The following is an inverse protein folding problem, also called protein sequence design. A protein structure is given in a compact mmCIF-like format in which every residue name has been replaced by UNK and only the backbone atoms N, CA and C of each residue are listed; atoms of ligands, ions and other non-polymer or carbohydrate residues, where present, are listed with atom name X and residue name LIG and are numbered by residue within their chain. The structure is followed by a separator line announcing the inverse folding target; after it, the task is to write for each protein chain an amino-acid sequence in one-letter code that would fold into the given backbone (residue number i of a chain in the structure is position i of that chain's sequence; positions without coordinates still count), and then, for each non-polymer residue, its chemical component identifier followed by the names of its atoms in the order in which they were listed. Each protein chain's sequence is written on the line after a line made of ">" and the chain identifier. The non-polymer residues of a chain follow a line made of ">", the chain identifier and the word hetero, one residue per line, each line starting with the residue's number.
data_IF_287232129407
#
_entry.id   IF_287232129407
#
_cell.length_a   1.000
_cell.length_b   1.000
_cell.length_c   1.000
_cell.angle_alpha   90.00
_cell.angle_beta   90.00
_cell.angle_gamma   90.00
#
_symmetry.space_group_name_H-M   'P 1'
#
loop_
_entity.id
_entity.type
_entity.pdbx_description
1 polymer ?
#
# COMPACT_ATOMS: atom_id res chain seq x y z
N UNK A 1 -43.30 37.88 33.03
CA UNK A 1 -42.32 38.64 32.75
C UNK A 1 -42.23 38.80 31.15
N UNK A 2 -42.90 39.59 30.66
CA UNK A 2 -42.63 40.16 29.29
C UNK A 2 -41.52 40.70 28.83
N UNK A 3 -41.34 40.14 27.15
CA UNK A 3 -40.29 40.88 26.89
C UNK A 3 -40.53 40.60 24.90
N UNK A 4 -41.58 41.07 24.45
CA UNK A 4 -42.06 41.17 22.90
C UNK A 4 -40.97 41.95 22.05
N UNK A 5 -40.07 41.28 21.41
CA UNK A 5 -39.12 42.18 20.60
C UNK A 5 -39.92 42.70 19.10
N UNK A 6 -40.09 44.12 18.90
CA UNK A 6 -40.99 44.59 17.98
C UNK A 6 -39.91 44.40 16.70
N UNK A 7 -40.33 44.13 15.29
CA UNK A 7 -40.11 44.08 14.01
C UNK A 7 -40.29 45.73 13.43
N UNK A 8 -39.10 46.32 13.14
CA UNK A 8 -38.91 47.85 12.92
C UNK A 8 -39.16 47.78 11.03
N UNK A 9 -39.98 48.44 10.41
CA UNK A 9 -40.34 47.53 8.99
C UNK A 9 -39.39 48.87 8.52
N UNK A 10 -38.52 49.32 7.58
CA UNK A 10 -38.22 50.21 6.85
C UNK A 10 -38.59 50.16 5.39
N UNK A 11 -39.29 50.98 4.57
CA UNK A 11 -39.40 51.29 3.43
C UNK A 11 -38.22 51.81 2.37
N UNK A 12 -38.05 50.82 1.45
CA UNK A 12 -36.89 51.29 0.49
C UNK A 12 -37.74 51.74 -0.71
N UNK A 13 -37.67 53.09 -1.13
CA UNK A 13 -37.92 53.58 -2.04
C UNK A 13 -38.02 53.00 -3.41
N UNK A 14 -39.01 53.29 -4.45
CA UNK A 14 -39.02 53.07 -5.92
C UNK A 14 -38.31 53.47 -6.83
N UNK A 15 -36.86 53.09 -6.64
CA UNK A 15 -36.37 54.16 -7.91
C UNK A 15 -36.48 53.18 -9.74
N UNK A 16 -36.98 53.99 -10.24
CA UNK A 16 -37.53 54.11 -11.73
C UNK A 16 -35.89 54.25 -12.53
N UNK A 17 -35.42 53.23 -12.92
CA UNK A 17 -33.94 53.64 -13.99
C UNK A 17 -34.38 52.43 -15.00
N UNK A 18 -34.24 53.13 -15.95
CA UNK A 18 -34.63 53.34 -17.48
C UNK A 18 -34.05 51.88 -18.13
N UNK A 19 -34.43 51.42 -18.72
CA UNK A 19 -34.39 50.05 -19.46
C UNK A 19 -33.54 50.75 -20.74
N UNK A 20 -32.37 50.70 -20.74
CA UNK A 20 -31.14 50.67 -21.81
C UNK A 20 -31.02 49.11 -22.23
N UNK A 21 -31.86 48.44 -22.90
CA UNK A 21 -31.45 47.34 -23.93
C UNK A 21 -30.29 47.35 -24.60
N UNK A 22 -29.05 47.38 -24.01
CA UNK A 22 -27.68 46.81 -24.81
C UNK A 22 -27.89 45.36 -25.79
N UNK A 23 -27.84 45.82 -26.71
CA UNK A 23 -27.92 44.20 -27.76
C UNK A 23 -26.72 43.11 -27.35
N UNK A 24 -27.88 41.80 -27.29
CA UNK A 24 -26.91 40.90 -26.68
C UNK A 24 -26.11 40.54 -27.69
N UNK A 25 -24.69 40.71 -27.46
CA UNK A 25 -23.76 40.57 -28.27
C UNK A 25 -24.06 38.59 -28.51
N UNK A 26 -24.09 38.13 -29.67
CA UNK A 26 -24.54 37.11 -30.42
C UNK A 26 -23.13 36.49 -30.13
N UNK A 27 -23.32 35.18 -29.20
CA UNK A 27 -21.59 34.29 -28.74
C UNK A 27 -21.81 33.44 -30.51
N UNK A 28 -20.26 34.47 -31.13
CA UNK A 28 -19.73 33.48 -32.34
C UNK A 28 -19.93 32.08 -31.70
N UNK A 29 -20.76 30.84 -32.75
CA UNK A 29 -20.57 29.82 -32.80
C UNK A 29 -19.44 29.59 -32.72
N UNK A 30 -18.28 28.97 -31.78
CA UNK A 30 -16.91 28.99 -32.39
C UNK A 30 -16.70 28.31 -32.96
N UNK A 31 -16.58 28.32 -33.99
CA UNK A 31 -15.57 26.84 -35.22
C UNK A 31 -15.41 25.83 -34.63
N UNK A 32 -16.33 24.61 -35.09
CA UNK A 32 -15.78 23.39 -34.75
C UNK A 32 -14.89 22.70 -34.83
N UNK A 33 -13.93 21.75 -34.26
CA UNK A 33 -13.00 21.23 -34.44
C UNK A 33 -12.71 20.25 -36.11
N UNK A 34 -11.93 20.13 -36.89
CA UNK A 34 -12.51 18.84 -37.68
C UNK A 34 -12.43 18.10 -36.85
N UNK A 35 -13.23 16.68 -37.32
CA UNK A 35 -13.57 15.54 -36.94
C UNK A 35 -12.15 14.45 -36.32
N UNK A 36 -11.23 14.73 -37.04
CA UNK A 36 -9.87 13.58 -36.89
C UNK A 36 -9.75 14.53 -35.61
N UNK A 37 -9.52 15.83 -35.45
CA UNK A 37 -8.99 16.70 -34.13
C UNK A 37 -9.50 16.06 -32.94
N UNK A 38 -11.26 16.23 -32.89
CA UNK A 38 -12.02 16.09 -32.07
C UNK A 38 -11.45 14.54 -31.64
N UNK A 39 -11.47 13.92 -32.47
CA UNK A 39 -11.31 12.31 -31.81
C UNK A 39 -10.37 12.43 -31.09
N UNK A 40 -9.14 13.38 -31.36
CA UNK A 40 -7.57 13.43 -30.79
C UNK A 40 -8.43 13.47 -29.08
N UNK A 41 -8.69 14.92 -28.89
CA UNK A 41 -9.14 15.33 -27.77
C UNK A 41 -10.22 14.67 -27.06
N UNK A 42 -10.62 13.95 -27.63
CA UNK A 42 -11.65 12.99 -27.06
C UNK A 42 -11.10 11.93 -26.11
N UNK A 43 -10.12 11.01 -26.40
CA UNK A 43 -9.22 10.83 -25.45
C UNK A 43 -8.57 10.90 -24.56
N UNK A 44 -9.13 11.98 -24.21
CA UNK A 44 -8.64 12.85 -22.62
C UNK A 44 -9.79 12.81 -21.91
N UNK A 45 -9.36 13.56 -20.32
CA UNK A 45 -10.25 13.22 -19.53
C UNK A 45 -11.57 14.17 -19.77
N UNK A 46 -12.75 13.77 -19.21
CA UNK A 46 -13.84 14.87 -20.10
C UNK A 46 -13.36 16.65 -19.68
N UNK A 47 -12.89 16.70 -18.08
CA UNK A 47 -12.45 18.16 -17.49
C UNK A 47 -11.58 19.15 -18.10
N UNK A 48 -10.56 18.39 -19.28
CA UNK A 48 -9.62 18.92 -19.93
C UNK A 48 -10.16 18.77 -21.22
N UNK A 49 -10.86 18.50 -22.00
CA UNK A 49 -11.55 18.12 -23.13
C UNK A 49 -11.68 19.80 -23.89
N UNK A 50 -12.34 20.57 -22.87
CA UNK A 50 -12.64 22.24 -23.10
C UNK A 50 -11.31 23.14 -23.29
N UNK A 51 -10.27 23.25 -22.34
CA UNK A 51 -8.81 23.69 -22.47
C UNK A 51 -8.34 23.50 -23.50
N UNK A 52 -7.90 21.93 -23.99
CA UNK A 52 -7.34 21.61 -25.25
C UNK A 52 -8.03 22.03 -26.76
N UNK A 53 -9.20 22.14 -26.80
CA UNK A 53 -9.73 22.36 -27.81
C UNK A 53 -9.55 23.92 -28.01
N UNK A 54 -9.20 25.21 -26.90
CA UNK A 54 -8.96 26.50 -26.55
C UNK A 54 -7.90 26.53 -27.03
N UNK A 55 -6.81 25.55 -26.78
CA UNK A 55 -5.25 25.81 -26.84
C UNK A 55 -4.90 25.17 -28.50
N UNK A 56 -5.94 23.99 -28.63
CA UNK A 56 -5.41 23.97 -30.36
C UNK A 56 -6.31 25.30 -31.50
N UNK A 57 -7.28 25.96 -30.98
CA UNK A 57 -7.51 27.05 -31.57
C UNK A 57 -6.88 28.26 -31.86
N UNK A 58 -5.70 28.17 -30.43
CA UNK A 58 -4.73 29.17 -30.55
C UNK A 58 -3.49 28.93 -31.41
N UNK A 59 -3.36 27.88 -31.96
CA UNK A 59 -2.48 27.42 -32.61
C UNK A 59 -1.72 25.66 -33.06
N UNK A 60 -2.01 25.76 -34.30
CA UNK A 60 -2.38 24.20 -34.72
C UNK A 60 -1.17 23.17 -34.08
N UNK A 61 0.05 24.02 -33.56
CA UNK A 61 0.78 23.10 -33.03
C UNK A 61 0.75 22.34 -31.56
N UNK A 62 -0.42 22.77 -30.90
CA UNK A 62 -1.11 22.35 -30.23
C UNK A 62 -1.64 20.53 -30.59
N UNK A 63 -2.06 20.57 -31.76
CA UNK A 63 -2.96 19.72 -32.29
C UNK A 63 -1.52 18.53 -32.51
N UNK A 64 -0.55 18.87 -32.87
CA UNK A 64 0.51 18.13 -32.73
C UNK A 64 1.30 17.52 -31.19
N UNK A 65 1.10 18.45 -30.46
CA UNK A 65 1.16 18.21 -28.79
C UNK A 65 0.59 17.12 -28.14
N UNK A 66 -0.65 17.34 -28.56
CA UNK A 66 -1.74 16.63 -28.11
C UNK A 66 -0.83 14.55 -28.56
N UNK A 67 -0.86 14.36 -29.66
CA UNK A 67 -0.19 13.46 -30.33
C UNK A 67 1.09 12.94 -30.16
N UNK A 68 1.72 14.06 -30.15
CA UNK A 68 3.54 13.67 -29.84
C UNK A 68 4.08 13.81 -28.53
N UNK A 69 3.05 14.79 -27.32
CA UNK A 69 3.51 14.44 -25.75
C UNK A 69 2.66 14.83 -25.14
N UNK A 70 1.18 13.42 -24.98
CA UNK A 70 0.13 13.77 -24.72
C UNK A 70 0.64 14.41 -22.97
N UNK A 71 1.46 14.25 -22.48
CA UNK A 71 1.65 14.83 -20.61
C UNK A 71 1.80 16.08 -20.73
N UNK A 72 1.88 16.96 -21.90
CA UNK A 72 2.37 17.81 -21.97
C UNK A 72 1.44 19.15 -22.17
N UNK A 73 0.77 18.41 -23.13
CA UNK A 73 -1.33 19.31 -23.78
C UNK A 73 -1.85 19.03 -22.75
N UNK A 74 -2.04 17.65 -21.63
CA UNK A 74 -2.51 17.55 -20.20
C UNK A 74 -2.06 18.40 -19.26
N UNK A 75 -0.87 18.36 -18.71
CA UNK A 75 -0.13 19.99 -18.03
C UNK A 75 -0.51 21.26 -18.38
N UNK A 76 -0.61 21.86 -19.54
CA UNK A 76 -1.20 23.03 -19.81
C UNK A 76 -2.37 23.15 -19.36
N UNK A 77 -3.23 22.39 -20.26
CA UNK A 77 -4.69 22.71 -20.05
C UNK A 77 -5.48 22.17 -18.35
N UNK A 78 -4.45 21.40 -18.04
CA UNK A 78 -5.15 21.70 -16.21
C UNK A 78 -4.37 22.64 -15.33
N UNK A 79 -3.56 23.37 -16.02
CA UNK A 79 -2.76 24.26 -15.45
C UNK A 79 -1.91 24.39 -14.54
N UNK A 80 -0.84 23.26 -14.81
CA UNK A 80 0.28 22.19 -14.12
C UNK A 80 1.45 23.87 -13.26
N UNK A 81 1.65 24.09 -12.55
CA UNK A 81 2.98 24.88 -11.98
C UNK A 81 2.13 26.31 -12.06
N UNK A 82 2.93 27.28 -11.90
CA UNK A 82 2.70 28.74 -11.74
C UNK A 82 2.26 29.18 -13.89
N UNK A 83 1.46 30.49 -13.29
CA UNK A 83 0.84 30.74 -14.40
C UNK A 83 1.56 31.81 -15.74
N UNK A 84 2.80 31.83 -14.95
CA UNK A 84 3.88 32.79 -15.62
C UNK A 84 4.68 31.11 -16.22
N UNK A 85 5.13 29.98 -15.71
CA UNK A 85 5.66 29.12 -16.00
C UNK A 85 4.96 28.91 -17.71
N UNK A 86 3.28 28.57 -17.43
CA UNK A 86 2.35 28.14 -18.25
C UNK A 86 2.34 28.89 -19.13
N UNK A 87 2.32 30.64 -19.10
CA UNK A 87 2.22 31.22 -20.47
C UNK A 87 3.44 30.74 -21.04
N UNK A 88 4.54 31.07 -20.52
CA UNK A 88 5.95 30.75 -20.97
C UNK A 88 5.80 29.40 -22.18
N UNK A 89 5.42 28.49 -21.69
CA UNK A 89 5.57 26.78 -21.81
C UNK A 89 4.45 27.14 -23.52
N UNK A 90 3.36 28.01 -22.73
CA UNK A 90 2.34 28.27 -24.29
C UNK A 90 3.16 29.17 -25.74
N UNK A 91 4.27 29.95 -24.97
CA UNK A 91 4.91 30.46 -26.06
C UNK A 91 5.88 29.79 -26.59
N UNK A 92 6.56 29.02 -25.62
CA UNK A 92 7.69 27.87 -26.35
C UNK A 92 6.76 26.93 -27.54
N UNK A 93 5.44 26.77 -27.51
CA UNK A 93 4.62 25.92 -28.04
C UNK A 93 4.66 26.48 -29.34
N UNK A 94 4.22 27.15 -29.43
CA UNK A 94 3.79 28.90 -29.99
C UNK A 94 4.63 28.69 -31.69
N UNK A 95 6.13 29.13 -30.60
CA UNK A 95 7.40 29.35 -31.31
C UNK A 95 7.75 28.38 -32.03
N UNK A 96 6.98 26.89 -31.95
CA UNK A 96 7.78 25.42 -32.06
C UNK A 96 9.10 25.07 -31.81
N UNK A 97 9.50 25.94 -30.64
CA UNK A 97 10.53 25.11 -29.63
C UNK A 97 10.35 23.68 -29.85
N UNK A 98 12.06 23.01 -29.22
CA UNK A 98 11.54 21.53 -29.60
C UNK A 98 10.85 20.93 -27.74
N UNK A 99 10.48 19.63 -28.02
CA UNK A 99 9.47 19.04 -27.07
C UNK A 99 10.42 19.20 -25.43
N UNK A 100 11.62 18.69 -25.65
CA UNK A 100 12.66 18.95 -24.89
C UNK A 100 12.22 20.06 -23.96
N UNK A 101 12.64 21.15 -24.57
CA UNK A 101 11.91 22.35 -23.51
C UNK A 101 11.05 23.05 -23.44
N UNK A 102 9.97 22.62 -23.51
CA UNK A 102 8.32 22.46 -23.24
C UNK A 102 8.51 21.24 -22.08
N UNK A 103 9.49 20.10 -22.34
CA UNK A 103 8.74 19.50 -21.13
C UNK A 103 10.04 19.86 -19.91
N UNK A 104 10.85 20.63 -20.36
CA UNK A 104 11.59 21.36 -19.01
C UNK A 104 11.04 22.21 -18.36
N UNK A 105 10.59 23.08 -19.40
CA UNK A 105 9.41 24.49 -18.82
C UNK A 105 8.24 23.80 -17.69
N UNK A 106 7.54 22.87 -17.83
CA UNK A 106 6.56 22.40 -17.62
C UNK A 106 7.01 21.25 -16.26
N UNK A 107 8.45 21.10 -15.93
CA UNK A 107 9.02 19.97 -14.92
C UNK A 107 8.64 18.66 -15.38
N UNK A 108 8.65 18.32 -16.60
CA UNK A 108 7.66 17.08 -17.34
C UNK A 108 8.83 15.88 -17.21
N UNK A 109 9.03 14.77 -16.71
CA UNK A 109 10.03 13.72 -17.47
C UNK A 109 9.83 13.23 -18.96
N UNK A 110 10.87 13.29 -19.89
CA UNK A 110 10.68 13.01 -21.31
C UNK A 110 10.04 11.59 -21.91
N UNK A 111 9.83 10.59 -20.92
CA UNK A 111 9.52 9.41 -20.69
C UNK A 111 7.90 9.42 -20.72
N UNK A 112 7.66 10.54 -20.46
CA UNK A 112 5.82 10.61 -20.49
C UNK A 112 5.30 10.75 -22.01
N UNK A 113 6.24 11.17 -22.98
CA UNK A 113 5.84 11.62 -23.86
C UNK A 113 5.66 10.07 -24.87
N UNK A 114 5.79 8.78 -24.57
CA UNK A 114 5.29 7.09 -24.94
C UNK A 114 3.96 6.96 -24.23
N UNK A 115 3.18 7.71 -23.62
CA UNK A 115 2.51 7.05 -22.54
C UNK A 115 0.94 7.93 -23.24
N UNK A 116 0.06 6.99 -23.76
CA UNK A 116 -1.14 7.63 -24.28
C UNK A 116 -2.22 8.80 -23.66
N UNK A 117 -2.90 9.48 -23.99
CA UNK A 117 -3.80 10.17 -23.63
C UNK A 117 -4.35 9.57 -22.43
N UNK A 118 -4.82 8.91 -22.54
CA UNK A 118 -5.73 7.95 -21.93
C UNK A 118 -5.12 7.87 -20.14
N UNK A 119 -3.85 8.18 -20.05
CA UNK A 119 -3.03 7.71 -19.11
C UNK A 119 -2.84 8.63 -18.05
N UNK A 120 -3.63 10.33 -18.51
CA UNK A 120 -3.36 11.16 -17.95
C UNK A 120 -5.26 11.86 -17.66
N UNK A 121 -5.59 10.81 -16.42
CA UNK A 121 -6.82 11.31 -16.28
C UNK A 121 -6.72 11.85 -14.17
N UNK A 122 -5.71 12.07 -14.07
CA UNK A 122 -5.45 12.58 -12.12
C UNK A 122 -4.56 13.77 -12.58
N UNK A 123 -4.20 14.37 -11.81
CA UNK A 123 -3.82 15.22 -11.76
C UNK A 123 -2.01 15.14 -11.56
N UNK A 124 -0.91 15.34 -12.44
CA UNK A 124 0.35 14.84 -12.28
C UNK A 124 1.31 14.96 -10.85
N UNK A 125 1.46 13.92 -10.24
CA UNK A 125 2.40 13.67 -8.70
C UNK A 125 3.43 14.61 -9.15
N UNK A 126 4.79 14.32 -8.07
CA UNK A 126 5.93 13.99 -8.52
C UNK A 126 6.59 12.92 -9.14
N UNK A 127 7.61 12.97 -10.10
CA UNK A 127 7.34 11.96 -11.14
C UNK A 127 8.93 11.57 -10.99
N UNK A 128 9.51 10.37 -11.11
CA UNK A 128 10.95 10.19 -11.60
C UNK A 128 11.72 11.18 -12.41
N UNK A 129 12.48 11.41 -12.76
CA UNK A 129 13.29 12.49 -13.64
C UNK A 129 14.41 12.12 -13.91
N UNK A 130 15.09 11.34 -13.26
CA UNK A 130 16.46 10.49 -13.34
C UNK A 130 16.48 9.88 -14.71
N UNK A 131 17.79 10.02 -15.53
CA UNK A 131 17.96 9.25 -16.93
C UNK A 131 17.87 7.91 -17.36
N UNK A 132 18.81 7.13 -16.08
CA UNK A 132 18.68 6.19 -15.99
C UNK A 132 17.15 5.69 -15.46
N UNK A 133 16.70 6.13 -15.24
CA UNK A 133 14.93 5.46 -14.83
C UNK A 133 14.33 6.04 -16.18
N UNK A 134 14.50 6.50 -16.97
CA UNK A 134 13.80 7.28 -18.15
C UNK A 134 14.06 6.20 -19.00
N UNK A 135 15.13 6.00 -19.43
CA UNK A 135 15.70 4.69 -20.38
C UNK A 135 14.98 3.33 -19.61
N UNK A 136 15.01 2.92 -18.28
CA UNK A 136 14.43 1.62 -18.15
C UNK A 136 12.75 1.61 -18.05
N UNK A 137 12.09 2.83 -17.20
CA UNK A 137 10.88 2.98 -17.33
C UNK A 137 10.35 2.65 -18.75
N UNK A 138 10.82 3.53 -20.09
CA UNK A 138 10.47 3.34 -21.29
C UNK A 138 10.10 1.54 -22.13
N UNK A 139 10.74 0.97 -21.69
CA UNK A 139 10.48 -0.53 -22.56
C UNK A 139 9.27 -1.24 -21.43
N UNK A 140 8.52 -0.49 -20.50
CA UNK A 140 8.35 -1.11 -19.27
C UNK A 140 6.63 -0.77 -19.36
N UNK A 141 6.24 0.32 -20.09
CA UNK A 141 4.89 1.24 -20.39
C UNK A 141 3.61 0.48 -20.75
N UNK A 142 2.69 0.19 -20.47
CA UNK A 142 1.48 -0.53 -20.69
C UNK A 142 1.15 -0.70 -22.15
N UNK A 143 1.01 -2.09 -22.56
CA UNK A 143 0.47 -2.04 -23.87
C UNK A 143 -1.39 -1.45 -24.29
N UNK A 144 -1.77 -1.28 -22.69
CA UNK A 144 -3.25 -1.42 -23.37
C UNK A 144 -3.29 -0.07 -22.30
N UNK A 145 -3.89 0.93 -23.24
CA UNK A 145 -4.40 2.46 -22.37
C UNK A 145 -5.27 2.25 -21.73
N UNK A 146 -6.18 1.34 -21.45
CA UNK A 146 -7.18 0.88 -20.05
C UNK A 146 -5.86 1.62 -18.51
N UNK A 147 -5.11 0.22 -18.95
CA UNK A 147 -3.85 0.35 -17.72
C UNK A 147 -2.96 1.24 -17.71
N UNK A 148 -2.95 2.10 -18.35
CA UNK A 148 -2.06 3.53 -18.41
C UNK A 148 -2.19 4.14 -17.20
N UNK A 149 -3.21 4.78 -16.56
CA UNK A 149 -3.42 5.49 -15.56
C UNK A 149 -3.03 4.93 -14.11
N UNK A 150 -3.88 3.58 -14.28
CA UNK A 150 -3.29 3.18 -12.85
C UNK A 150 -1.96 2.76 -12.61
N UNK A 151 -1.27 2.61 -13.75
CA UNK A 151 0.20 1.83 -14.06
C UNK A 151 0.89 3.21 -13.34
N UNK A 152 0.93 4.76 -14.31
CA UNK A 152 1.30 5.55 -14.01
C UNK A 152 1.72 5.88 -12.44
N UNK A 153 0.13 6.10 -11.56
CA UNK A 153 0.33 6.52 -10.71
C UNK A 153 0.80 5.83 -9.81
N UNK A 154 0.88 4.35 -9.99
CA UNK A 154 1.56 3.61 -9.06
C UNK A 154 2.98 3.71 -9.20
N UNK A 155 3.74 3.73 -10.45
CA UNK A 155 4.79 4.18 -11.18
C UNK A 155 5.26 5.58 -10.01
N UNK A 156 4.53 6.41 -10.28
CA UNK A 156 4.87 7.99 -9.17
C UNK A 156 4.83 7.81 -7.81
N UNK A 157 3.73 6.80 -7.03
CA UNK A 157 3.49 6.52 -5.71
C UNK A 157 4.78 5.96 -5.53
N UNK A 158 5.25 4.42 -6.41
CA UNK A 158 6.49 3.84 -5.73
C UNK A 158 7.78 4.22 -5.76
N UNK A 159 8.01 5.04 -6.81
CA UNK A 159 9.45 6.00 -6.12
C UNK A 159 9.12 7.29 -5.37
N UNK A 160 8.05 7.72 -5.18
CA UNK A 160 7.91 8.68 -3.97
C UNK A 160 8.18 8.02 -2.74
N UNK A 161 6.70 6.56 -2.30
CA UNK A 161 7.25 6.23 -1.21
C UNK A 161 8.16 5.13 -0.92
N UNK A 162 8.87 4.42 -2.13
CA UNK A 162 10.23 3.42 -1.91
C UNK A 162 11.41 4.30 -2.34
N UNK A 163 11.39 4.02 -3.73
CA UNK A 163 13.08 4.40 -4.91
C UNK A 163 12.62 4.13 -6.00
N UNK A 164 13.53 4.46 -6.75
CA UNK A 164 13.55 4.74 -8.82
C UNK A 164 13.75 3.05 -8.94
N UNK A 165 14.31 2.05 -8.14
CA UNK A 165 14.50 0.37 -8.43
C UNK A 165 13.07 0.18 -8.38
N UNK A 166 12.20 0.13 -7.20
CA UNK A 166 11.38 -0.43 -6.43
C UNK A 166 9.81 0.22 -7.66
N UNK A 167 9.79 1.67 -8.30
CA UNK A 167 9.50 1.55 -9.22
C UNK A 167 9.76 1.57 -10.74
N UNK A 168 10.78 1.22 -10.77
CA UNK A 168 11.07 0.11 -11.84
C UNK A 168 10.47 -1.34 -11.96
N UNK A 169 10.87 -2.28 -10.72
CA UNK A 169 10.31 -3.19 -10.34
C UNK A 169 8.66 -3.29 -11.03
N UNK A 170 8.44 -2.49 -9.78
CA UNK A 170 6.66 -2.48 -9.90
C UNK A 170 6.31 -2.12 -11.71
N UNK A 171 6.85 -1.46 -12.18
CA UNK A 171 6.21 -1.20 -13.40
C UNK A 171 6.03 -2.20 -14.71
N UNK A 172 6.82 -3.35 -14.06
CA UNK A 172 6.80 -4.62 -14.95
C UNK A 172 5.91 -5.41 -14.64
N UNK A 173 5.16 -5.56 -13.47
CA UNK A 173 4.23 -6.35 -12.85
C UNK A 173 2.98 -6.32 -13.67
N UNK A 174 2.41 -7.56 -13.90
CA UNK A 174 1.01 -7.80 -14.40
C UNK A 174 -0.43 -8.02 -13.62
N UNK A 175 -0.34 -6.69 -12.63
CA UNK A 175 -1.15 -6.22 -11.77
C UNK A 175 -2.10 -4.92 -12.43
N UNK A 176 -1.70 -4.21 -13.41
CA UNK A 176 -2.93 -2.89 -13.49
C UNK A 176 -4.26 -3.29 -14.43
N UNK A 177 -4.46 -4.65 -14.65
CA UNK A 177 -5.74 -4.84 -15.30
C UNK A 177 -6.83 -4.10 -14.58
N UNK A 178 -6.88 -4.38 -12.98
CA UNK A 178 -7.86 -3.69 -12.32
C UNK A 178 -7.45 -2.52 -11.97
N UNK A 179 -7.89 -0.97 -12.09
CA UNK A 179 -7.70 0.34 -11.46
C UNK A 179 -8.24 0.04 -9.92
N UNK A 180 -7.41 0.96 -9.11
CA UNK A 180 -7.32 0.80 -7.57
C UNK A 180 -7.09 2.24 -7.49
N UNK A 181 -6.14 2.44 -6.52
CA UNK A 181 -6.05 3.66 -5.82
C UNK A 181 -4.01 2.54 -4.98
N UNK A 182 -3.30 3.61 -5.62
CA UNK A 182 -1.80 3.41 -5.68
C UNK A 182 -1.53 3.32 -4.28
N UNK A 183 -1.62 4.21 -3.38
CA UNK A 183 -0.66 4.78 -2.25
C UNK A 183 -1.74 3.68 -1.35
N UNK A 184 -2.85 3.48 -1.48
CA UNK A 184 -3.42 2.28 -0.76
C UNK A 184 -2.65 0.94 -0.91
N UNK A 185 -2.96 0.42 -2.03
CA UNK A 185 -2.27 -1.00 -3.20
C UNK A 185 -1.04 -0.92 -2.48
N UNK A 186 -0.19 -0.09 -2.72
CA UNK A 186 1.00 -0.62 -2.48
C UNK A 186 1.98 0.01 -0.88
N UNK A 187 1.18 0.58 -0.60
CA UNK A 187 1.81 1.07 0.76
C UNK A 187 2.78 0.64 1.69
N UNK A 188 2.58 -0.62 2.05
CA UNK A 188 3.14 -1.98 2.61
C UNK A 188 3.98 -2.51 2.22
N UNK A 189 4.53 -2.68 0.55
CA UNK A 189 5.31 -2.99 0.20
C UNK A 189 6.24 -2.21 -0.77
N UNK A 190 5.83 -0.90 -0.65
CA UNK A 190 6.97 0.23 -0.58
C UNK A 190 7.56 0.83 0.34
N UNK A 191 6.85 0.54 1.79
CA UNK A 191 7.13 0.40 3.05
C UNK A 191 8.60 -0.31 3.54
N UNK A 192 8.22 -1.57 3.02
CA UNK A 192 8.78 -2.72 3.00
C UNK A 192 10.29 -2.48 2.23
N UNK A 193 9.81 -2.47 0.78
CA UNK A 193 11.45 -2.32 -0.44
C UNK A 193 12.24 -1.07 0.19
N UNK A 194 11.60 -0.03 1.03
CA UNK A 194 12.20 0.97 1.41
C UNK A 194 13.32 0.56 2.87
N UNK A 195 12.70 -0.14 3.70
CA UNK A 195 13.36 -0.59 4.91
C UNK A 195 13.91 -1.78 4.46
N UNK A 196 14.47 -2.23 3.16
CA UNK A 196 15.15 -3.88 3.14
C UNK A 196 16.33 -2.87 2.66
N UNK A 197 16.43 -1.55 2.10
CA UNK A 197 17.48 -0.68 1.88
C UNK A 197 17.96 0.09 2.62
N UNK A 198 17.29 0.67 3.70
CA UNK A 198 17.39 1.53 4.48
C UNK A 198 18.59 1.30 5.46
N UNK A 199 19.29 2.19 6.51
CA UNK A 199 20.33 1.92 7.42
C UNK A 199 19.95 1.10 8.35
N UNK A 200 20.96 0.34 9.11
CA UNK A 200 20.65 -0.19 10.63
C UNK A 200 19.01 0.08 11.10
N UNK A 201 18.48 -0.67 11.12
CA UNK A 201 17.16 0.12 12.55
C UNK A 201 16.00 -1.22 12.89
N UNK A 202 15.67 -0.97 13.63
CA UNK A 202 14.95 -2.43 14.35
C UNK A 202 13.99 -2.61 13.28
N UNK A 203 12.85 -2.08 12.24
CA UNK A 203 12.13 -1.92 11.63
C UNK A 203 12.48 -3.01 10.27
N UNK A 204 13.83 -2.56 9.94
CA UNK A 204 14.88 -3.42 9.33
C UNK A 204 15.15 -5.31 9.53
N UNK A 205 15.44 -5.15 11.00
CA UNK A 205 16.22 -6.35 11.69
C UNK A 205 14.56 -7.50 11.68
N UNK A 206 13.53 -6.77 11.18
CA UNK A 206 12.76 -7.86 11.27
C UNK A 206 12.58 -8.17 9.50
N UNK A 207 13.24 -7.90 9.25
CA UNK A 207 13.16 -8.16 7.00
C UNK A 207 13.93 -9.74 7.27
N UNK A 208 13.35 -10.81 7.22
CA UNK A 208 14.02 -12.06 6.75
C UNK A 208 14.66 -11.75 5.19
N UNK A 209 13.89 -11.94 4.20
CA UNK A 209 13.83 -11.76 2.97
C UNK A 209 13.92 -10.31 2.54
N UNK A 210 15.02 -9.56 2.11
CA UNK A 210 15.20 -7.93 1.47
C UNK A 210 14.29 -8.05 0.25
N UNK A 211 14.12 -6.92 0.08
CA UNK A 211 13.53 -6.58 -1.36
C UNK A 211 14.83 -6.42 -2.18
N UNK A 212 14.61 -7.03 -3.15
CA UNK A 212 15.92 -6.52 -4.03
C UNK A 212 14.91 -6.55 -5.66
N UNK A 213 15.60 -5.97 -6.89
CA UNK A 213 15.14 -5.76 -8.00
C UNK A 213 15.01 -7.07 -9.28
N UNK A 214 15.53 -8.45 -8.43
CA UNK A 214 15.44 -9.99 -8.65
C UNK A 214 14.40 -10.36 -7.91
N UNK A 215 13.73 -9.86 -7.20
CA UNK A 215 12.72 -10.63 -6.60
C UNK A 215 11.11 -11.09 -7.20
N UNK A 216 10.98 -12.00 -7.05
CA UNK A 216 9.57 -12.32 -7.97
C UNK A 216 8.53 -11.48 -7.08
N UNK A 217 7.67 -11.09 -7.69
CA UNK A 217 6.18 -10.94 -7.21
C UNK A 217 5.90 -11.31 -6.24
N UNK A 218 5.53 -12.19 -6.14
CA UNK A 218 4.88 -13.36 -4.93
C UNK A 218 5.63 -13.54 -3.59
N UNK A 219 6.89 -13.37 -4.18
CA UNK A 219 7.97 -13.81 -3.07
C UNK A 219 8.39 -12.68 -2.44
N UNK A 220 7.81 -11.35 -3.01
CA UNK A 220 8.11 -9.96 -2.73
C UNK A 220 7.13 -9.52 -2.03
N UNK A 221 5.56 -10.04 -2.13
CA UNK A 221 4.86 -9.62 -1.25
C UNK A 221 4.35 -10.63 0.11
N UNK A 222 5.22 -12.41 -0.35
CA UNK A 222 4.57 -13.01 1.15
C UNK A 222 6.16 -12.17 1.95
N UNK A 223 6.80 -11.73 1.67
CA UNK A 223 7.99 -11.34 2.58
C UNK A 223 7.53 -9.78 3.40
N UNK A 224 6.64 -9.12 2.60
CA UNK A 224 6.68 -8.04 3.16
C UNK A 224 5.08 -8.48 3.99
N UNK A 225 4.75 -9.20 3.74
CA UNK A 225 3.53 -9.73 4.82
C UNK A 225 4.10 -10.15 5.91
N UNK A 226 5.02 -11.00 6.01
CA UNK A 226 5.30 -11.36 6.83
C UNK A 226 6.26 -10.47 7.61
N UNK A 227 7.14 -9.42 7.29
CA UNK A 227 7.24 -8.49 7.60
C UNK A 227 6.56 -7.27 8.88
N UNK A 228 5.48 -7.18 7.96
CA UNK A 228 4.05 -6.63 8.64
C UNK A 228 3.30 -7.39 9.92
N UNK A 229 3.79 -8.47 9.58
CA UNK A 229 3.40 -9.52 10.80
C UNK A 229 4.23 -9.49 12.16
N UNK A 230 5.68 -9.54 11.79
CA UNK A 230 6.73 -9.44 12.32
C UNK A 230 6.52 -8.00 13.66
N UNK A 231 6.11 -6.95 12.43
CA UNK A 231 5.70 -5.46 13.09
C UNK A 231 4.51 -5.60 14.33
N UNK A 232 3.59 -6.38 14.05
CA UNK A 232 2.52 -6.70 14.52
C UNK A 232 2.91 -7.44 16.26
N UNK A 233 3.65 -8.52 15.79
CA UNK A 233 3.96 -9.07 16.95
C UNK A 233 4.77 -8.52 18.22
N UNK A 234 5.80 -7.51 17.51
CA UNK A 234 6.58 -7.14 18.54
C UNK A 234 5.52 -5.77 19.31
N UNK A 235 4.87 -4.75 18.92
CA UNK A 235 3.80 -4.08 18.99
C UNK A 235 2.86 -4.57 19.76
N UNK A 236 2.34 -6.06 19.87
CA UNK A 236 1.72 -6.87 20.33
C UNK A 236 1.79 -7.20 21.96
N UNK A 237 2.64 -8.25 21.36
CA UNK A 237 3.98 -8.65 22.55
C UNK A 237 5.49 -8.26 23.29
N UNK A 238 4.53 -6.91 24.20
CA UNK A 238 5.53 -6.19 24.96
C UNK A 238 6.79 -7.09 25.23
N UNK A 239 7.90 -6.40 25.20
CA UNK A 239 8.95 -7.47 26.92
C UNK A 239 8.60 -8.05 27.72
N UNK A 240 8.10 -7.15 27.96
CA UNK A 240 7.70 -7.87 29.71
C UNK A 240 5.92 -8.41 29.61
N UNK A 241 5.50 -8.43 28.38
CA UNK A 241 4.08 -9.44 28.76
C UNK A 241 4.20 -10.67 27.88
N UNK A 242 4.96 -11.23 29.21
CA UNK A 242 5.13 -12.46 29.23
C UNK A 242 3.52 -13.28 28.67
N UNK A 243 3.56 -14.20 27.94
CA UNK A 243 2.41 -14.97 27.48
C UNK A 243 2.61 -16.27 28.74
N UNK A 244 1.44 -16.45 29.26
CA UNK A 244 1.07 -17.15 30.28
C UNK A 244 1.11 -18.87 29.43
N UNK A 245 2.03 -19.95 29.84
CA UNK A 245 2.26 -20.58 28.85
C UNK A 245 1.25 -22.08 28.36
N UNK A 246 0.28 -22.04 29.21
CA UNK A 246 -1.28 -22.79 29.61
C UNK A 246 -0.48 -24.41 29.57
N UNK A 247 0.36 -24.87 29.54
CA UNK A 247 0.68 -26.11 29.56
C UNK A 247 2.50 -25.60 30.01
N UNK A 248 2.67 -27.09 30.63
CA UNK A 248 4.29 -26.65 31.49
C UNK A 248 4.95 -27.78 30.35
N UNK A 249 6.09 -26.63 30.49
CA UNK A 249 7.36 -27.36 29.32
C UNK A 249 7.91 -28.88 30.14
N UNK A 250 7.88 -29.78 28.93
CA UNK A 250 8.56 -31.27 29.36
C UNK A 250 9.22 -32.01 28.30
N UNK A 251 9.56 -33.33 28.77
CA UNK A 251 9.60 -34.01 27.79
C UNK A 251 9.15 -35.44 27.63
N UNK A 252 9.01 -35.86 26.47
CA UNK A 252 8.13 -37.17 25.79
C UNK A 252 9.26 -37.58 24.70
N UNK A 253 9.43 -38.84 25.09
CA UNK A 253 9.89 -40.09 23.97
C UNK A 253 11.35 -39.32 23.51
N UNK A 254 12.04 -38.41 24.33
CA UNK A 254 13.13 -37.74 23.81
C UNK A 254 13.22 -36.98 22.90
N UNK A 255 11.80 -36.45 23.11
CA UNK A 255 11.69 -34.83 22.87
C UNK A 255 11.69 -33.72 23.53
N UNK A 256 11.57 -32.76 23.57
CA UNK A 256 11.44 -31.62 24.60
C UNK A 256 10.40 -30.65 24.32
N UNK A 257 9.86 -30.33 24.87
CA UNK A 257 8.95 -29.27 24.79
C UNK A 257 8.80 -28.19 25.56
N UNK A 258 9.55 -27.03 24.63
CA UNK A 258 9.58 -25.48 25.48
C UNK A 258 8.77 -24.80 24.91
N UNK A 259 7.88 -23.71 25.61
CA UNK A 259 6.90 -22.91 25.81
C UNK A 259 7.70 -21.54 24.82
N UNK A 260 6.58 -21.27 23.88
CA UNK A 260 7.53 -19.77 23.22
C UNK A 260 6.46 -18.67 23.80
N UNK A 261 7.04 -18.32 25.20
CA UNK A 261 5.96 -17.33 26.16
C UNK A 261 6.67 -15.66 25.68
N UNK A 262 7.16 -15.61 25.07
CA UNK A 262 7.34 -14.02 24.34
C UNK A 262 7.97 -13.94 22.96
N UNK A 263 7.85 -12.32 22.44
CA UNK A 263 8.14 -12.41 21.13
C UNK A 263 9.41 -12.61 20.69
N UNK A 264 10.82 -12.61 21.18
CA UNK A 264 12.14 -13.37 21.22
C UNK A 264 11.94 -14.92 20.69
N UNK A 265 11.41 -15.26 21.48
CA UNK A 265 11.07 -16.70 21.48
C UNK A 265 10.86 -17.31 20.00
N UNK A 266 9.27 -16.62 19.91
CA UNK A 266 8.59 -16.81 18.63
C UNK A 266 9.59 -16.07 17.04
N UNK A 267 10.30 -15.01 17.50
CA UNK A 267 11.00 -15.04 16.25
C UNK A 267 12.24 -15.75 15.76
N UNK A 268 12.93 -16.56 17.08
CA UNK A 268 13.75 -17.19 16.94
C UNK A 268 13.47 -18.25 16.81
N UNK A 269 11.96 -19.38 17.03
CA UNK A 269 11.47 -20.40 16.76
C UNK A 269 11.24 -20.37 14.99
N UNK A 270 10.79 -18.63 14.46
CA UNK A 270 10.09 -19.10 13.52
C UNK A 270 11.26 -18.86 12.30
N UNK A 271 12.56 -18.40 12.96
CA UNK A 271 13.50 -18.39 11.83
C UNK A 271 14.08 -20.11 11.44
N UNK A 272 14.34 -20.52 12.93
CA UNK A 272 15.02 -21.84 13.10
C UNK A 272 14.04 -22.81 12.00
N UNK A 273 12.78 -22.81 12.10
CA UNK A 273 11.75 -23.84 11.69
C UNK A 273 10.90 -23.03 10.06
N UNK A 274 12.11 -21.60 10.08
CA UNK A 274 11.15 -21.15 8.71
C UNK A 274 9.86 -21.64 8.48
N UNK A 275 8.94 -21.16 9.51
CA UNK A 275 7.97 -21.57 9.38
C UNK A 275 6.81 -20.26 9.78
N UNK A 276 5.58 -20.50 10.09
CA UNK A 276 4.65 -19.17 10.20
C UNK A 276 4.56 -18.80 11.87
N UNK A 277 5.74 -19.11 12.45
CA UNK A 277 5.15 -18.88 13.90
C UNK A 277 5.36 -17.35 14.44
N UNK A 278 5.93 -16.37 13.67
CA UNK A 278 5.47 -15.10 13.77
C UNK A 278 4.20 -14.08 13.15
N UNK A 279 3.21 -15.08 12.98
CA UNK A 279 1.93 -14.61 12.42
C UNK A 279 1.20 -15.01 13.47
N UNK A 280 1.31 -15.13 14.51
CA UNK A 280 0.25 -15.68 15.59
C UNK A 280 0.15 -14.70 16.55
N UNK A 281 0.72 -13.41 16.49
CA UNK A 281 0.17 -12.54 17.64
C UNK A 281 -0.82 -12.12 17.19
N UNK A 282 -1.86 -12.33 16.49
CA UNK A 282 -3.31 -12.22 17.16
C UNK A 282 -3.77 -13.28 17.67
N UNK A 283 -3.64 -14.24 17.65
CA UNK A 283 -3.80 -15.33 18.23
C UNK A 283 -3.46 -15.99 19.86
N UNK A 284 -2.34 -15.54 19.78
CA UNK A 284 -1.56 -15.67 20.85
C UNK A 284 -2.32 -14.46 21.68
N UNK A 285 -2.41 -13.33 21.49
CA UNK A 285 -3.13 -11.59 22.23
C UNK A 285 -4.71 -12.04 22.42
N UNK A 286 -5.08 -12.67 21.52
CA UNK A 286 -6.25 -13.29 21.83
C UNK A 286 -6.63 -14.38 22.87
N UNK A 287 -5.46 -14.88 23.31
CA UNK A 287 -5.29 -15.95 24.22
C UNK A 287 -6.40 -17.34 23.63
N UNK A 288 -6.20 -17.12 22.10
CA UNK A 288 -6.99 -18.29 21.22
C UNK A 288 -5.79 -19.34 21.47
N UNK A 289 -4.76 -19.48 21.38
CA UNK A 289 -3.51 -20.70 21.81
C UNK A 289 -2.27 -19.94 21.93
N UNK A 290 -1.49 -21.38 22.33
CA UNK A 290 -0.01 -21.02 22.80
C UNK A 290 0.90 -21.94 21.84
N UNK A 291 1.96 -21.95 22.01
CA UNK A 291 2.88 -21.93 20.92
C UNK A 291 3.88 -22.60 21.86
N UNK A 292 4.48 -23.85 21.45
CA UNK A 292 5.71 -24.55 21.45
C UNK A 292 6.68 -24.69 20.80
N UNK A 293 7.91 -25.05 20.82
CA UNK A 293 9.19 -25.12 20.20
C UNK A 293 9.52 -26.56 20.42
N UNK A 294 9.17 -27.93 19.66
CA UNK A 294 9.84 -29.35 19.93
C UNK A 294 10.93 -29.60 18.79
N UNK A 295 11.81 -29.97 20.15
CA UNK A 295 13.05 -30.20 19.78
C UNK A 295 13.60 -31.71 20.15
N UNK A 296 14.67 -32.20 19.22
CA UNK A 296 15.67 -33.53 19.72
C UNK A 296 16.80 -33.02 20.05
N UNK A 297 16.95 -32.89 21.13
CA UNK A 297 18.69 -32.47 21.71
C UNK A 297 18.31 -30.94 21.52
N UNK A 298 19.27 -30.27 20.79
CA UNK A 298 19.57 -29.30 20.17
C UNK A 298 18.89 -29.03 18.97
N UNK A 299 17.87 -29.17 18.22
CA UNK A 299 17.42 -28.92 16.91
C UNK A 299 16.03 -29.06 17.49
N UNK A 300 15.89 -27.81 16.88
CA UNK A 300 14.04 -27.83 16.60
C UNK A 300 13.69 -28.46 15.50
N UNK A 301 12.49 -29.31 15.77
CA UNK A 301 11.92 -30.60 14.59
C UNK A 301 11.02 -30.39 14.30
N UNK A 302 9.72 -29.17 15.15
CA UNK A 302 8.63 -29.12 14.93
C UNK A 302 7.77 -27.32 16.22
N UNK A 303 7.06 -26.93 15.75
CA UNK A 303 6.18 -26.55 16.00
C UNK A 303 5.21 -26.99 16.17
N UNK A 304 4.54 -26.63 18.08
CA UNK A 304 3.19 -27.26 18.54
C UNK A 304 2.61 -25.99 19.07
N UNK A 305 0.90 -25.80 18.02
CA UNK A 305 0.08 -25.63 18.85
C UNK A 305 -0.86 -26.10 19.72
N UNK A 306 -1.38 -25.19 20.46
CA UNK A 306 -2.19 -25.83 21.69
C UNK A 306 -3.05 -24.71 21.40
N UNK A 307 -4.67 -25.39 21.45
CA UNK A 307 -5.59 -24.39 21.89
C UNK A 307 -6.84 -25.30 22.23
N UNK A 308 -8.58 -24.35 22.29
CA UNK A 308 -9.15 -25.03 22.61
C UNK A 308 -10.00 -26.41 21.48
N UNK A 309 -10.37 -27.27 22.03
CA UNK A 309 -10.95 -28.50 21.57
C UNK A 309 -11.81 -27.98 20.90
N UNK A 310 -12.03 -28.35 19.55
CA UNK A 310 -13.44 -27.83 18.76
C UNK A 310 -15.10 -28.39 19.17
N UNK A 311 -14.76 -29.57 19.92
CA UNK A 311 -16.06 -29.89 20.55
C UNK A 311 -16.12 -30.22 22.09
N UNK A 312 -15.07 -29.84 22.72
CA UNK A 312 -15.25 -30.06 24.04
C UNK A 312 -14.81 -28.47 24.61
N UNK A 313 -15.75 -27.93 25.02
CA UNK A 313 -15.89 -26.39 25.55
C UNK A 313 -14.74 -26.77 27.03
N UNK A 314 -14.10 -25.43 27.02
CA UNK A 314 -13.03 -25.56 28.20
C UNK A 314 -12.11 -26.75 28.43
N UNK A 315 -11.21 -27.64 27.09
CA UNK A 315 -10.44 -28.60 26.88
C UNK A 315 -9.85 -28.15 26.05
N UNK A 316 -8.49 -28.24 26.23
CA UNK A 316 -7.20 -27.79 25.68
C UNK A 316 -6.89 -29.03 24.63
N UNK A 317 -6.40 -28.56 23.46
CA UNK A 317 -6.02 -29.68 22.24
C UNK A 317 -5.02 -29.33 21.41
N UNK A 318 -4.18 -30.20 20.50
CA UNK A 318 -3.35 -30.12 19.85
C UNK A 318 -4.09 -29.64 18.43
N UNK A 319 -4.04 -28.22 18.50
CA UNK A 319 -4.75 -27.69 17.11
C UNK A 319 -3.73 -28.07 15.58
N UNK A 320 -2.45 -27.74 16.03
CA UNK A 320 -1.59 -28.33 15.06
C UNK A 320 -0.41 -28.14 15.44
N UNK A 321 0.55 -29.41 14.66
CA UNK A 321 2.19 -29.84 14.92
C UNK A 321 2.52 -29.70 13.71
N UNK A 322 3.64 -28.57 12.99
CA UNK A 322 4.23 -28.36 12.10
C UNK A 322 5.99 -28.77 12.26
N UNK A 323 6.22 -29.11 11.37
CA UNK A 323 7.80 -29.78 10.90
C UNK A 323 8.32 -28.05 10.59
N UNK A 324 9.48 -28.23 10.06
CA UNK A 324 10.58 -27.12 9.65
C UNK A 324 9.53 -26.48 8.02
N UNK A 325 9.50 -25.29 7.27
CA UNK A 325 8.83 -24.66 6.69
C UNK A 325 7.16 -25.05 6.66
N UNK A 326 6.86 -25.30 7.58
CA UNK A 326 5.31 -25.88 7.83
C UNK A 326 4.75 -27.43 7.35
N UNK A 327 5.79 -27.95 7.18
CA UNK A 327 5.68 -29.39 6.45
C UNK A 327 4.71 -30.43 7.29
N UNK A 328 4.17 -31.50 7.23
CA UNK A 328 3.81 -32.17 8.50
C UNK A 328 4.99 -33.13 9.16
N UNK A 329 4.24 -32.89 10.77
CA UNK A 329 5.25 -33.39 11.32
C UNK A 329 5.26 -35.28 11.13
N UNK A 330 6.34 -35.96 11.61
CA UNK A 330 6.32 -37.08 11.38
C UNK A 330 5.43 -37.72 12.36
N UNK A 331 4.98 -38.78 12.54
CA UNK A 331 4.47 -39.94 13.51
C UNK A 331 4.95 -39.62 14.47
N UNK A 332 6.36 -40.01 14.78
CA UNK A 332 7.28 -39.79 16.05
C UNK A 332 6.78 -38.96 16.85
N UNK A 333 6.80 -37.60 15.70
CA UNK A 333 6.24 -36.45 16.86
C UNK A 333 5.39 -36.12 17.20
N UNK A 334 4.30 -36.78 16.87
CA UNK A 334 2.62 -36.61 17.18
C UNK A 334 2.98 -38.05 17.97
N UNK A 335 3.32 -38.73 18.58
CA UNK A 335 3.23 -39.98 19.35
C UNK A 335 3.66 -38.89 20.85
N UNK A 336 4.95 -38.29 21.03
CA UNK A 336 5.50 -37.91 21.40
C UNK A 336 4.73 -36.44 21.78
N UNK A 337 4.08 -35.42 21.30
CA UNK A 337 3.27 -34.67 21.48
C UNK A 337 2.24 -35.32 22.44
N UNK A 338 1.22 -36.40 22.13
CA UNK A 338 -0.23 -36.94 22.50
C UNK A 338 0.30 -37.47 24.37
N UNK A 339 1.53 -37.85 24.09
CA UNK A 339 2.30 -38.27 25.76
C UNK A 339 2.52 -37.77 26.34
N UNK A 340 3.58 -36.13 25.75
CA UNK A 340 3.44 -35.40 26.58
C UNK A 340 2.14 -34.72 27.01
N UNK A 341 1.40 -34.35 26.32
CA UNK A 341 -0.08 -33.63 26.65
C UNK A 341 -0.72 -34.63 27.63
N UNK A 342 -1.02 -35.85 27.53
CA UNK A 342 -1.18 -36.45 28.74
C UNK A 342 -0.74 -36.51 30.13
N UNK A 343 0.51 -36.10 30.24
CA UNK A 343 1.02 -35.70 31.55
C UNK A 343 1.14 -34.66 31.93
N UNK A 344 -0.20 -33.67 31.18
CA UNK A 344 -0.52 -32.25 31.48
C UNK A 344 -1.47 -32.16 32.69
N UNK A 345 -1.67 -31.24 33.88
CA UNK A 345 -2.64 -31.34 34.89
C UNK A 345 -3.54 -30.50 34.11
N UNK A 346 -2.89 -29.48 33.60
CA UNK A 346 -4.24 -28.07 33.42
C UNK A 346 -4.76 -28.50 31.60
N UNK A 347 -5.04 -29.29 31.10
CA UNK A 347 -5.95 -29.64 30.05
C UNK A 347 -7.27 -28.85 30.24
N UNK A 348 -7.79 -29.02 31.48
CA UNK A 348 -9.68 -28.30 31.64
C UNK A 348 -8.47 -26.52 31.96
N UNK A 349 -9.42 -25.85 30.84
CA UNK A 349 -9.13 -24.30 30.88
C UNK A 349 -10.35 -24.02 30.06
N UNK A 350 -11.34 -23.01 31.42
CA UNK A 350 -12.21 -22.36 31.19
C UNK A 350 -11.68 -21.15 30.27
N UNK A 351 -12.30 -20.60 28.88
CA UNK A 351 -11.84 -19.92 28.35
C UNK A 351 -12.34 -18.07 29.23
N UNK A 352 -11.31 -17.12 28.78
CA UNK A 352 -12.16 -16.58 29.63
C UNK A 352 -13.25 -15.48 28.62
N UNK A 353 -14.50 -15.31 29.72
CA UNK A 353 -15.56 -14.56 29.42
C UNK A 353 -15.43 -13.44 28.65
N UNK A 354 -14.08 -12.60 28.66
CA UNK A 354 -13.98 -11.49 28.18
C UNK A 354 -12.11 -11.15 27.61
N UNK A 355 -12.01 -11.53 26.31
CA UNK A 355 -10.59 -11.76 25.83
C UNK A 355 -9.60 -10.23 26.10
N UNK A 356 -8.55 -10.57 26.60
CA UNK A 356 -7.61 -10.03 27.10
C UNK A 356 -7.62 -8.68 25.91
N UNK A 357 -7.36 -7.53 26.35
CA UNK A 357 -7.07 -6.52 25.22
C UNK A 357 -5.84 -6.50 25.36
N UNK A 358 -5.06 -6.76 24.15
CA UNK A 358 -3.77 -5.88 24.10
C UNK A 358 -4.01 -5.53 22.43
N UNK A 359 -4.04 -3.85 23.24
CA UNK A 359 -3.77 -3.17 21.73
C UNK A 359 -2.44 -2.89 21.33
N UNK A 360 -2.21 -1.94 20.15
CA UNK A 360 -0.55 -2.04 19.88
C UNK A 360 -0.21 -0.75 20.32
N UNK A 361 1.03 -1.27 20.81
CA UNK A 361 1.92 -0.05 21.19
C UNK A 361 2.54 0.83 20.24
N UNK A 362 1.69 2.46 20.34
CA UNK A 362 1.66 3.36 19.51
C UNK A 362 2.90 3.59 19.48
N UNK A 363 3.96 3.77 20.81
CA UNK A 363 5.12 4.42 20.97
C UNK A 363 6.36 3.37 19.94
N UNK A 364 6.07 2.01 20.30
CA UNK A 364 6.42 1.14 19.40
C UNK A 364 6.38 1.62 17.38
N UNK A 365 5.02 1.44 17.63
CA UNK A 365 4.84 1.82 16.08
C UNK A 365 5.56 3.29 15.78
N UNK A 366 5.56 4.13 16.32
CA UNK A 366 5.87 5.54 15.85
C UNK A 366 7.63 5.21 15.98
N UNK A 367 8.23 4.84 16.54
CA UNK A 367 9.76 4.34 16.50
C UNK A 367 10.07 3.56 15.68
N UNK A 368 9.58 2.32 15.25
CA UNK A 368 9.92 1.63 14.01
C UNK A 368 9.59 2.38 12.66
N UNK A 369 8.50 3.46 12.86
CA UNK A 369 8.40 3.78 11.08
C UNK A 369 8.67 5.58 11.48
N UNK A 370 9.51 5.39 12.45
CA UNK A 370 10.32 7.18 11.92
C UNK A 370 11.52 6.87 11.06
N UNK A 371 12.28 6.22 10.80
CA UNK A 371 13.28 6.30 9.87
C UNK A 371 12.65 6.89 8.41
N UNK A 372 11.16 6.13 8.21
CA UNK A 372 11.25 5.75 7.04
C UNK A 372 10.05 7.37 6.59
N UNK A 373 9.49 7.86 7.59
CA UNK A 373 8.84 9.34 8.01
C UNK A 373 9.64 10.20 7.85
N UNK A 374 10.47 9.80 8.13
CA UNK A 374 11.59 11.30 8.19
C UNK A 374 12.07 11.61 6.51
N UNK A 375 12.73 10.22 5.94
CA UNK A 375 12.77 10.49 4.29
C UNK A 375 11.41 10.56 3.73
N UNK A 376 10.06 10.44 3.67
CA UNK A 376 8.83 10.13 3.04
C UNK A 376 8.18 11.10 3.34
N UNK A 377 8.27 12.52 3.80
CA UNK A 377 7.58 13.79 3.97
C UNK A 377 5.90 12.93 5.29
N UNK A 378 7.25 12.58 6.22
CA UNK A 378 5.62 11.96 7.13
C UNK A 378 5.02 10.78 6.49
N UNK A 379 5.50 10.37 5.69
CA UNK A 379 4.55 8.89 4.65
C UNK A 379 2.83 8.86 4.82
N UNK A 380 2.22 9.94 4.47
CA UNK A 380 0.61 9.72 4.73
C UNK A 380 -0.30 8.86 4.66
N UNK A 381 0.71 7.95 3.66
CA UNK A 381 -0.03 6.97 3.19
C UNK A 381 -0.15 5.26 4.23
N UNK A 382 0.62 5.77 5.35
CA UNK A 382 0.87 4.91 6.77
C UNK A 382 -0.25 5.58 7.77
N UNK A 383 -0.93 4.71 8.27
CA UNK A 383 -2.04 5.96 9.56
C UNK A 383 -0.47 6.02 10.71
N UNK A 384 -0.95 7.60 10.85
CA UNK A 384 0.08 8.22 12.06
C UNK A 384 0.23 7.22 13.59
N UNK A 385 -1.23 6.76 14.03
CA UNK A 385 -1.59 6.16 15.33
C UNK A 385 -1.92 4.70 14.34
N UNK A 386 -1.43 3.51 14.61
CA UNK A 386 -2.23 2.00 14.38
C UNK A 386 -3.07 1.26 14.96
N UNK A 387 -3.91 1.28 14.95
CA UNK A 387 -5.23 0.57 15.57
C UNK A 387 -5.21 -1.20 14.91
N UNK A 388 -6.21 -1.55 15.33
CA UNK A 388 -6.90 -3.22 14.87
C UNK A 388 -7.43 -2.81 13.60
N UNK A 389 -8.73 -1.86 13.19
CA UNK A 389 -8.68 -1.79 12.24
C UNK A 389 -7.97 -1.20 11.25
N UNK A 390 -7.54 -0.40 11.72
CA UNK A 390 -6.11 0.08 10.21
C UNK A 390 -5.17 -0.63 10.01
N UNK A 391 -4.84 -1.57 10.85
CA UNK A 391 -4.17 -3.06 10.64
C UNK A 391 -4.38 -3.85 9.61
N UNK A 392 -5.35 -4.38 9.93
CA UNK A 392 -7.07 -5.13 9.25
C UNK A 392 -7.27 -4.57 7.87
N UNK A 393 -7.12 -3.28 7.59
CA UNK A 393 -7.17 -2.70 6.16
C UNK A 393 -5.83 -2.94 5.67
N UNK A 394 -4.61 -2.51 6.44
CA UNK A 394 -3.48 -3.00 5.70
C UNK A 394 -3.14 -4.56 5.11
N UNK A 395 -3.45 -5.44 5.75
CA UNK A 395 -3.82 -6.57 5.33
C UNK A 395 -4.58 -7.21 4.46
N UNK A 396 -5.91 -6.80 4.42
CA UNK A 396 -6.86 -6.69 3.48
C UNK A 396 -6.36 -6.12 1.99
N UNK A 397 -5.86 -4.91 2.43
CA UNK A 397 -5.45 -4.33 0.56
C UNK A 397 -4.04 -5.48 0.42
N UNK A 398 -3.01 -5.46 0.92
CA UNK A 398 -2.21 -6.96 0.46
C UNK A 398 -3.12 -8.09 0.07
N UNK A 399 -4.20 -8.28 0.51
CA UNK A 399 -4.74 -9.60 -0.04
C UNK A 399 -5.43 -9.33 -0.93
N UNK A 400 -5.95 -8.16 -1.40
CA UNK A 400 -6.27 -7.79 -2.19
C UNK A 400 -5.34 -7.53 -3.30
N UNK A 401 -4.17 -7.13 -3.00
CA UNK A 401 -2.79 -7.42 -4.28
C UNK A 401 -2.43 -8.66 -4.64
N UNK A 402 -2.20 -9.80 -3.88
CA UNK A 402 -1.59 -10.89 -3.76
C UNK A 402 -3.14 -11.43 -5.07
N UNK A 403 -4.55 -11.15 -4.59
CA UNK A 403 -5.34 -11.75 -5.63
C UNK A 403 -5.11 -11.12 -7.24
N UNK A 404 -5.11 -9.76 -7.26
CA UNK A 404 -4.53 -9.37 -8.64
C UNK A 404 -3.42 -9.81 -9.54
N UNK A 405 -2.38 -10.57 -8.99
CA UNK A 405 -1.35 -10.94 -8.87
C UNK A 405 -1.22 -12.72 -9.36
N UNK A 406 -2.66 -12.78 -8.82
CA UNK A 406 -2.70 -14.68 -9.12
C UNK A 406 -2.08 -15.11 -8.10
N UNK A 407 -1.66 -14.64 -7.00
CA UNK A 407 -0.61 -15.33 -5.73
C UNK A 407 -1.63 -16.15 -5.51
N UNK A 408 -1.75 -17.80 -5.86
CA UNK A 408 -2.31 -18.57 -4.59
C UNK A 408 -2.16 -19.41 -3.58
N UNK A 409 -1.12 -19.15 -3.02
CA UNK A 409 -0.13 -19.59 -2.15
C UNK A 409 -0.18 -18.44 -0.98
N UNK A 410 -1.13 -17.37 -1.06
CA UNK A 410 -0.80 -16.82 0.20
C UNK A 410 -1.79 -17.21 1.56
N UNK A 411 -0.50 -17.34 2.33
CA UNK A 411 -0.65 -17.82 3.69
C UNK A 411 -1.99 -17.08 4.11
N UNK A 412 -2.72 -18.06 4.46
CA UNK A 412 -4.24 -18.15 4.80
C UNK A 412 -4.16 -17.60 6.61
N UNK A 413 -4.59 -16.85 6.59
CA UNK A 413 -5.12 -15.95 8.51
C UNK A 413 -6.36 -16.52 8.54
#
# INVERSE_FOLDING_TARGET
>A
MERFKSVTVVPVEMSSDSCTSKPARGRARTARLPASLEAKVTRYSAPVRRELRRLVRLSPRFADLIDTFPAAAYALATRRGSNAIRDDAIRLVIDGASLKAVARKLELPNWLKKLPPEAFDQPLGQLPQTESFARRVASRLPNDPLQAPFWLESVAFASKAGHDEFAIWLAEQRIYADRGDAERTFKVLAAFAWFSRAPHCEAKDLIVVPWRPEIAFDTALCAAKSWLNRLRLIMQLQPHAGLEPWLDGGEALGYSFAPLIDRDALLKEAQAMQNCADQYAERLARERCRLFSVKKGLTHVATLEIGPHSRESGVLSITQLKARHNMPASVEIWQAAHLWMSQQAGLKRMPPMIPPERPFDEKTWRRLMAPYRAEKDGAPWLPKRLTQTSFLRMDMDMCDLARRAGVTSWLFT
#
